data_IF_491702711862
#
_entry.id   IF_491702711862
#
_cell.length_a   1.000
_cell.length_b   1.000
_cell.length_c   1.000
_cell.angle_alpha   90.00
_cell.angle_beta   90.00
_cell.angle_gamma   90.00
#
_symmetry.space_group_name_H-M   'P 1'
#
loop_
_entity.id
_entity.type
_entity.pdbx_description
1 polymer ?
#
# COMPACT_ATOMS: atom_id res chain seq x y z
N UNK A 1 6.10 -22.61 -16.21
CA UNK A 1 5.75 -21.13 -17.17
C UNK A 1 5.46 -19.95 -15.61
N UNK A 2 5.81 -19.37 -16.08
CA UNK A 2 5.71 -18.32 -14.70
C UNK A 2 4.44 -17.20 -14.89
N UNK A 3 3.93 -17.06 -14.10
CA UNK A 3 2.71 -15.87 -14.39
C UNK A 3 3.16 -14.32 -14.18
N UNK A 4 2.80 -13.97 -15.72
CA UNK A 4 3.31 -12.47 -15.57
C UNK A 4 2.36 -11.58 -14.62
N UNK A 5 2.72 -11.18 -13.54
CA UNK A 5 1.83 -10.28 -13.06
C UNK A 5 1.94 -8.64 -13.13
N UNK A 6 0.77 -7.89 -13.54
CA UNK A 6 0.79 -6.43 -14.00
C UNK A 6 1.15 -5.91 -12.23
N UNK A 7 2.31 -5.05 -12.37
CA UNK A 7 2.81 -4.57 -11.33
C UNK A 7 2.04 -2.79 -11.44
N UNK A 8 1.87 -2.81 -9.80
CA UNK A 8 1.75 -1.07 -9.77
C UNK A 8 2.76 -0.34 -9.18
N UNK A 9 3.35 0.84 -9.45
CA UNK A 9 4.26 1.88 -8.60
C UNK A 9 3.87 2.93 -8.01
N UNK A 10 4.37 2.99 -6.90
CA UNK A 10 4.60 4.49 -6.41
C UNK A 10 5.59 5.10 -6.16
N UNK A 11 5.29 6.22 -6.93
CA UNK A 11 6.50 6.66 -6.72
C UNK A 11 6.79 7.14 -8.40
N UNK A 12 8.07 8.12 -8.61
CA UNK A 12 8.69 8.54 -9.67
C UNK A 12 9.64 7.37 -10.36
N UNK A 13 10.47 7.69 -11.64
CA UNK A 13 11.08 6.66 -12.20
C UNK A 13 12.68 6.36 -11.53
N UNK A 14 13.04 8.14 -10.68
CA UNK A 14 14.05 8.29 -10.22
C UNK A 14 13.92 8.04 -8.73
N UNK A 15 12.68 8.18 -8.05
CA UNK A 15 12.73 7.91 -6.81
C UNK A 15 11.63 7.11 -6.80
N UNK A 16 11.89 5.79 -6.73
CA UNK A 16 10.60 4.64 -6.48
C UNK A 16 10.59 4.82 -4.87
N UNK A 17 9.41 4.24 -4.51
CA UNK A 17 8.79 4.11 -3.40
C UNK A 17 8.88 2.43 -2.98
N UNK A 18 7.72 1.99 -3.72
CA UNK A 18 7.12 0.99 -3.73
C UNK A 18 6.67 0.20 -4.88
N UNK A 19 6.66 -1.13 -5.21
CA UNK A 19 6.47 -1.83 -6.54
C UNK A 19 5.64 -2.85 -5.70
N UNK A 20 4.49 -3.32 -6.06
CA UNK A 20 3.55 -4.46 -5.81
C UNK A 20 2.54 -4.60 -6.92
N UNK A 21 2.50 -6.21 -6.64
CA UNK A 21 1.53 -7.12 -7.88
C UNK A 21 -0.04 -5.90 -7.42
N UNK A 22 -0.30 -5.65 -8.88
CA UNK A 22 -1.97 -4.93 -8.93
C UNK A 22 -2.87 -5.72 -8.56
N UNK A 23 -3.63 -5.56 -7.30
CA UNK A 23 -4.42 -6.45 -6.88
C UNK A 23 -5.88 -5.77 -7.37
N UNK A 24 -6.12 -4.63 -7.51
CA UNK A 24 -7.96 -3.79 -7.72
C UNK A 24 -7.55 -2.38 -8.41
N UNK A 25 -8.60 -1.61 -8.22
CA UNK A 25 -8.61 -0.33 -9.07
C UNK A 25 -7.57 0.65 -7.97
N UNK A 26 -6.65 1.70 -8.71
CA UNK A 26 -5.69 2.15 -7.92
C UNK A 26 -6.08 4.10 -8.36
N UNK A 27 -5.78 5.05 -7.59
CA UNK A 27 -5.66 6.30 -7.63
C UNK A 27 -4.52 6.22 -8.80
N UNK A 28 -4.54 7.93 -9.23
CA UNK A 28 -3.37 8.30 -9.98
C UNK A 28 -2.21 8.61 -9.24
N UNK A 29 -2.56 9.55 -8.51
CA UNK A 29 -1.77 10.15 -7.29
C UNK A 29 -2.18 9.82 -5.42
N UNK A 30 -0.87 10.09 -4.37
CA UNK A 30 -1.26 9.56 -3.45
C UNK A 30 -1.68 10.75 -2.54
N UNK A 31 -2.13 11.88 -3.70
CA UNK A 31 -2.78 13.18 -2.82
C UNK A 31 -3.88 12.76 -2.50
N UNK A 32 -4.70 12.13 -3.79
CA UNK A 32 -5.78 11.54 -3.63
C UNK A 32 -6.64 10.69 -2.34
N UNK A 33 -5.63 10.24 -1.95
CA UNK A 33 -6.31 9.48 -0.54
C UNK A 33 -6.28 9.89 0.43
N UNK A 34 -6.33 11.29 0.47
CA UNK A 34 -6.69 12.13 1.70
C UNK A 34 -5.49 12.02 2.53
N UNK A 35 -5.87 12.38 4.33
CA UNK A 35 -5.59 12.35 5.09
C UNK A 35 -5.34 11.14 5.67
N UNK A 36 -4.58 10.71 6.48
CA UNK A 36 -4.63 9.61 6.91
C UNK A 36 -3.95 9.00 8.70
N UNK A 37 -5.35 8.38 9.01
CA UNK A 37 -5.49 8.55 10.74
C UNK A 37 -4.75 7.01 10.79
N UNK A 38 -4.09 6.68 12.38
CA UNK A 38 -3.93 5.50 12.34
C UNK A 38 -4.70 5.41 13.80
N UNK A 39 -5.22 4.53 13.99
CA UNK A 39 -6.26 3.69 14.85
C UNK A 39 -5.22 2.55 15.46
N UNK A 40 -6.11 1.72 15.87
CA UNK A 40 -5.44 0.83 16.91
C UNK A 40 -4.41 -0.65 16.50
N UNK A 41 -3.41 -0.81 16.78
CA UNK A 41 -1.86 -1.28 16.68
C UNK A 41 -2.38 -2.49 17.73
N UNK A 42 -2.63 -3.85 16.67
CA UNK A 42 -2.65 -4.89 17.36
C UNK A 42 -1.76 -6.20 17.39
N UNK A 43 -1.35 -6.41 18.33
CA UNK A 43 -0.53 -8.00 18.35
C UNK A 43 -1.47 -8.85 17.55
N UNK A 44 -0.42 -9.66 16.74
CA UNK A 44 -1.01 -10.62 16.48
C UNK A 44 -0.09 -12.01 16.32
N UNK A 45 0.65 -11.72 16.93
CA UNK A 45 2.02 -13.01 17.26
C UNK A 45 3.15 -12.64 17.76
N UNK A 46 4.48 -13.01 17.44
CA UNK A 46 5.44 -13.14 17.62
C UNK A 46 6.30 -11.70 16.74
N UNK A 47 5.75 -11.78 15.30
CA UNK A 47 5.99 -11.17 14.25
C UNK A 47 4.83 -10.18 13.38
N UNK A 48 4.27 -10.66 14.02
CA UNK A 48 2.84 -9.80 13.36
C UNK A 48 2.04 -8.44 14.03
N UNK A 49 2.24 -7.25 13.46
CA UNK A 49 1.42 -6.41 14.07
C UNK A 49 0.27 -6.11 13.33
N UNK A 50 -1.29 -5.93 13.49
CA UNK A 50 -2.05 -5.13 12.96
C UNK A 50 -2.72 -3.94 12.68
N UNK A 51 -2.62 -3.04 11.94
CA UNK A 51 -2.47 -1.38 12.09
C UNK A 51 -3.72 -1.68 11.20
N UNK A 52 -4.58 -0.48 12.40
CA UNK A 52 -5.75 0.09 11.27
C UNK A 52 -5.72 1.24 10.90
N UNK A 53 -5.90 1.90 9.67
CA UNK A 53 -5.69 3.20 9.14
C UNK A 53 -7.28 3.59 8.50
N UNK A 54 -7.26 4.55 9.12
CA UNK A 54 -8.84 5.92 8.45
C UNK A 54 -8.08 6.30 7.65
N UNK A 55 -9.02 6.78 6.23
CA UNK A 55 -8.70 8.00 5.63
C UNK A 55 -10.26 8.84 5.43
N UNK A 56 -9.62 10.56 6.18
CA UNK A 56 -10.50 10.91 6.03
C UNK A 56 -11.18 11.68 4.48
#
# INVERSE_FOLDING_TARGET
MGRHHTLIRIGSHSELIDLQPRGGAHVSNTSEIGSIRLGEIENKGRNNRRVTISID
#
